data_IF_161705037903
#
_entry.id   IF_161705037903
#
_cell.length_a   1.000
_cell.length_b   1.000
_cell.length_c   1.000
_cell.angle_alpha   90.00
_cell.angle_beta   90.00
_cell.angle_gamma   90.00
#
_symmetry.space_group_name_H-M   'P 1'
#
loop_
_entity.id
_entity.type
_entity.pdbx_description
1 polymer ?
#
# COMPACT_ATOMS: atom_id res chain seq x y z
N UNK A 1 -4.97 27.13 17.51
CA UNK A 1 -4.29 26.55 16.97
C UNK A 1 -4.59 25.93 15.45
N UNK A 2 -3.83 26.25 14.17
CA UNK A 2 -4.14 25.96 12.91
C UNK A 2 -4.59 24.61 13.08
N UNK A 3 -5.79 24.20 13.37
CA UNK A 3 -6.29 22.75 12.05
C UNK A 3 -5.75 22.87 10.87
N UNK A 4 -4.90 22.15 10.51
CA UNK A 4 -4.34 21.97 9.22
C UNK A 4 -5.11 20.75 8.98
N UNK A 5 -5.88 20.54 7.96
CA UNK A 5 -7.10 19.25 7.47
C UNK A 5 -6.15 18.32 7.21
N UNK A 6 -6.34 17.00 7.53
CA UNK A 6 -5.78 15.53 7.06
C UNK A 6 -5.47 15.72 5.80
N UNK A 7 -6.10 15.97 4.77
CA UNK A 7 -6.06 15.88 3.57
C UNK A 7 -4.82 17.20 3.18
N UNK A 8 -4.24 18.05 3.60
CA UNK A 8 -3.44 19.15 3.34
C UNK A 8 -2.02 18.41 3.73
N UNK A 9 -1.90 17.67 5.32
CA UNK A 9 -0.99 17.32 5.27
C UNK A 9 -0.43 15.92 4.20
N UNK A 10 -0.99 15.40 4.07
CA UNK A 10 -1.13 14.49 3.27
C UNK A 10 -0.56 14.65 1.80
N UNK A 11 -1.39 15.67 1.11
CA UNK A 11 -0.73 16.00 0.04
C UNK A 11 0.67 17.10 -0.31
N UNK A 12 0.92 17.32 0.98
CA UNK A 12 2.70 17.98 1.59
C UNK A 12 3.25 16.94 1.95
N UNK A 13 3.29 15.89 1.91
CA UNK A 13 4.57 14.35 2.67
C UNK A 13 3.94 13.64 0.88
N UNK A 14 2.85 13.91 -0.12
CA UNK A 14 3.37 13.17 -1.11
C UNK A 14 4.13 14.45 -2.19
N UNK A 15 3.82 15.58 -2.00
CA UNK A 15 4.79 16.87 -2.87
C UNK A 15 5.93 16.85 -2.95
N UNK A 16 6.64 16.56 -1.20
CA UNK A 16 7.84 16.35 -0.76
C UNK A 16 8.50 15.09 -1.17
N UNK A 17 7.77 13.53 -1.14
CA UNK A 17 8.37 12.78 -1.70
C UNK A 17 7.92 12.57 -3.13
N UNK A 18 7.54 12.93 -3.80
CA UNK A 18 7.67 13.42 -5.19
C UNK A 18 8.80 14.05 -5.89
N UNK A 19 9.57 15.00 -5.42
CA UNK A 19 10.21 15.91 -5.25
C UNK A 19 11.74 15.39 -4.84
N UNK A 20 11.84 14.26 -3.47
CA UNK A 20 12.71 13.02 -3.36
C UNK A 20 12.94 11.98 -4.01
N UNK A 21 11.75 11.57 -4.49
CA UNK A 21 12.13 10.54 -6.00
C UNK A 21 12.43 11.23 -7.23
N UNK A 22 12.18 12.33 -7.39
CA UNK A 22 12.85 12.52 -9.27
C UNK A 22 14.06 12.24 -9.52
N UNK A 23 14.96 12.41 -8.75
CA UNK A 23 16.52 12.37 -8.87
C UNK A 23 16.55 10.73 -9.46
N UNK A 24 15.42 9.32 -8.56
CA UNK A 24 15.37 7.96 -8.65
C UNK A 24 14.82 7.92 -10.26
N UNK A 25 14.64 9.02 -10.74
CA UNK A 25 12.83 8.42 -11.88
C UNK A 25 14.03 7.88 -13.30
N UNK A 26 13.88 7.20 -13.88
CA UNK A 26 14.29 6.96 -15.25
C UNK A 26 13.70 6.77 -16.11
N UNK A 27 13.68 8.64 -16.73
CA UNK A 27 13.10 8.92 -17.61
C UNK A 27 12.90 8.52 -18.95
N UNK A 28 13.76 7.69 -19.43
CA UNK A 28 13.65 6.80 -20.93
C UNK A 28 12.48 5.82 -20.60
N UNK A 29 12.22 5.19 -19.53
CA UNK A 29 11.51 4.11 -19.35
C UNK A 29 10.06 4.83 -19.06
N UNK A 30 10.22 5.63 -18.02
CA UNK A 30 8.77 6.01 -18.00
C UNK A 30 8.35 7.00 -19.14
N UNK A 31 8.50 7.50 -20.18
CA UNK A 31 8.58 8.22 -21.29
C UNK A 31 7.75 6.94 -22.50
N UNK A 32 8.76 5.91 -22.55
CA UNK A 32 7.75 4.22 -23.30
C UNK A 32 6.68 3.92 -22.73
N UNK A 33 6.40 4.41 -21.05
CA UNK A 33 5.15 3.12 -20.86
C UNK A 33 3.89 3.42 -21.38
N UNK A 34 3.80 4.15 -22.54
CA UNK A 34 2.52 4.55 -23.43
C UNK A 34 1.27 4.74 -22.49
N UNK A 35 0.14 4.55 -23.22
CA UNK A 35 -1.43 5.08 -22.50
C UNK A 35 -1.28 4.20 -21.80
N UNK A 36 -1.19 2.68 -21.49
CA UNK A 36 -1.64 1.86 -20.72
C UNK A 36 -0.23 1.95 -19.02
N UNK A 37 1.18 2.43 -19.31
CA UNK A 37 1.68 2.57 -18.40
C UNK A 37 1.06 3.83 -17.30
N UNK A 38 0.74 4.68 -18.38
CA UNK A 38 0.31 6.22 -17.68
C UNK A 38 -1.30 5.88 -16.74
N UNK A 39 -1.75 4.97 -17.84
CA UNK A 39 -3.14 4.88 -16.98
C UNK A 39 -2.98 4.13 -15.68
N UNK A 40 -2.33 3.31 -15.82
CA UNK A 40 -1.96 2.32 -14.54
C UNK A 40 -1.17 3.46 -13.38
N UNK A 41 0.12 4.45 -13.57
CA UNK A 41 0.28 5.30 -12.81
C UNK A 41 -1.04 6.06 -11.61
N UNK A 42 -1.77 6.86 -12.74
CA UNK A 42 -3.11 7.32 -12.40
C UNK A 42 -4.02 6.50 -11.47
N UNK A 43 -3.92 5.64 -12.05
CA UNK A 43 -5.18 4.61 -10.72
C UNK A 43 -4.24 4.16 -9.65
N UNK A 44 -3.12 3.97 -9.95
CA UNK A 44 -2.23 3.57 -8.33
C UNK A 44 -2.26 4.54 -7.88
N UNK A 45 -1.65 5.73 -8.49
CA UNK A 45 -1.71 7.44 -7.67
C UNK A 45 -3.04 7.50 -7.12
N UNK A 46 -3.66 7.18 -7.48
CA UNK A 46 -5.25 7.98 -7.16
C UNK A 46 -5.48 6.99 -6.01
N UNK A 47 -5.31 5.70 -6.04
CA UNK A 47 -5.63 4.70 -5.08
C UNK A 47 -4.59 5.00 -3.79
N UNK A 48 -3.60 5.36 -3.72
CA UNK A 48 -2.61 5.82 -2.61
C UNK A 48 -3.12 6.91 -2.00
N UNK A 49 -3.60 7.86 -3.03
CA UNK A 49 -4.38 9.06 -2.04
C UNK A 49 -5.28 9.12 -1.66
N UNK A 50 -6.20 7.86 -2.10
CA UNK A 50 -7.78 8.45 -1.92
C UNK A 50 -7.59 7.07 -0.21
N UNK A 51 -7.12 6.04 -0.11
CA UNK A 51 -6.86 5.41 0.94
C UNK A 51 -5.75 6.26 2.02
N UNK A 52 -4.98 6.68 1.49
CA UNK A 52 -4.12 7.87 2.70
C UNK A 52 -5.15 8.83 3.15
N UNK A 53 -6.14 9.25 2.28
CA UNK A 53 -6.59 10.82 2.39
C UNK A 53 -7.81 9.70 3.46
N UNK A 54 -8.46 8.86 2.81
CA UNK A 54 -9.49 7.87 3.93
C UNK A 54 -8.90 7.84 5.18
N UNK A 55 -7.81 7.33 5.45
CA UNK A 55 -6.92 7.23 6.79
C UNK A 55 -6.74 8.22 7.54
N UNK A 56 -5.88 9.37 7.15
CA UNK A 56 -5.83 10.56 7.63
C UNK A 56 -7.19 10.63 8.62
N UNK A 57 -8.53 10.82 7.64
CA UNK A 57 -9.93 11.24 8.37
C UNK A 57 -10.14 10.15 9.58
N UNK A 58 -9.78 9.12 9.05
CA UNK A 58 -10.34 7.91 10.28
C UNK A 58 -9.24 8.22 11.50
N UNK A 59 -8.14 8.30 11.46
CA UNK A 59 -7.42 8.69 12.67
C UNK A 59 -7.98 9.67 13.60
N UNK A 60 -8.96 10.49 13.31
CA UNK A 60 -9.36 11.59 13.83
C UNK A 60 -10.96 11.02 14.31
N UNK A 61 -11.85 10.11 13.87
CA UNK A 61 -12.50 9.39 14.10
C UNK A 61 -12.78 8.47 14.96
N UNK A 62 -11.71 7.35 14.78
CA UNK A 62 -11.43 6.29 15.40
C UNK A 62 -10.34 6.06 16.41
N UNK A 63 -10.36 5.30 16.85
CA UNK A 63 -8.96 5.13 18.00
C UNK A 63 -8.06 4.43 17.27
N UNK A 64 -6.90 5.32 17.75
CA UNK A 64 -5.34 4.51 17.27
C UNK A 64 -4.89 3.35 17.33
N UNK A 65 -6.06 2.49 18.32
CA UNK A 65 -5.67 1.04 18.87
C UNK A 65 -6.10 0.41 17.20
N UNK A 66 -7.72 0.77 17.04
CA UNK A 66 -8.07 -0.20 15.95
C UNK A 66 -7.52 0.24 14.77
N UNK A 67 -6.82 1.47 14.25
CA UNK A 67 -6.29 1.72 13.25
C UNK A 67 -4.91 0.74 12.85
N UNK A 68 -3.95 0.96 14.13
CA UNK A 68 -2.97 0.12 14.16
C UNK A 68 -2.77 -1.57 13.75
N UNK A 69 -4.22 -2.03 14.08
CA UNK A 69 -4.92 -3.56 13.70
C UNK A 69 -5.12 -3.47 12.34
N UNK A 70 -5.83 -2.33 11.50
CA UNK A 70 -6.00 -2.00 10.41
C UNK A 70 -5.10 -2.07 9.30
N UNK A 71 -4.02 -1.58 9.59
CA UNK A 71 -2.38 -1.35 8.90
C UNK A 71 -2.24 -2.51 9.39
N UNK A 72 -2.09 -3.23 10.30
CA UNK A 72 -1.72 -4.62 10.97
C UNK A 72 -1.96 -5.76 9.83
N UNK A 73 -3.25 -5.58 9.63
CA UNK A 73 -3.88 -6.57 8.47
C UNK A 73 -3.39 -6.30 7.07
N UNK A 74 -3.09 -4.89 6.71
CA UNK A 74 -2.93 -4.97 5.17
C UNK A 74 -2.15 -5.86 4.36
N UNK A 75 -1.06 -6.69 5.09
CA UNK A 75 -0.19 -7.34 4.23
C UNK A 75 -0.87 -8.87 3.95
N UNK A 76 -1.78 -9.14 4.84
CA UNK A 76 -2.53 -10.21 5.09
C UNK A 76 -3.97 -10.07 3.90
N UNK A 77 -4.46 -8.77 3.49
CA UNK A 77 -5.15 -8.40 2.64
C UNK A 77 -4.62 -8.58 1.40
N UNK A 78 -3.58 -7.66 1.33
CA UNK A 78 -2.71 -7.99 0.32
C UNK A 78 -2.09 -9.15 -0.54
N UNK A 79 -1.71 -10.37 0.03
CA UNK A 79 -1.42 -11.87 0.00
C UNK A 79 -3.01 -11.88 -0.66
N UNK A 80 -3.78 -12.10 0.28
CA UNK A 80 -5.33 -12.53 -0.13
C UNK A 80 -5.60 -12.31 -1.52
N UNK A 81 -5.52 -10.72 -1.65
CA UNK A 81 -5.92 -10.17 -2.98
C UNK A 81 -4.96 -9.88 -4.16
N UNK A 82 -3.87 -10.60 -3.82
CA UNK A 82 -2.84 -11.75 -4.87
C UNK A 82 -3.78 -12.85 -5.18
N UNK A 83 -3.64 -13.76 -4.26
CA UNK A 83 -4.13 -14.83 -4.57
C UNK A 83 -5.85 -15.20 -5.39
N UNK A 84 -6.38 -14.08 -4.94
CA UNK A 84 -7.94 -13.72 -5.36
C UNK A 84 -7.53 -13.17 -7.11
N UNK A 85 -6.68 -12.47 -7.03
CA UNK A 85 -6.61 -11.77 -8.58
C UNK A 85 -5.78 -13.04 -9.66
N UNK A 86 -5.25 -13.74 -8.76
CA UNK A 86 -4.47 -14.95 -9.76
C UNK A 86 -5.55 -15.86 -9.90
N UNK A 87 -6.75 -16.41 -9.26
CA UNK A 87 -7.87 -17.07 -9.07
C UNK A 87 -8.66 -16.13 -10.45
N UNK A 88 -8.63 -15.40 -10.53
CA UNK A 88 -9.99 -14.22 -11.46
C UNK A 88 -9.68 -13.73 -12.88
N UNK A 89 -7.64 -13.29 -12.86
CA UNK A 89 -7.28 -12.92 -14.26
C UNK A 89 -6.06 -13.50 -14.03
N UNK A 90 -6.10 -14.83 -15.65
CA UNK A 90 -5.33 -14.37 -16.63
C UNK A 90 -3.67 -14.96 -16.44
N UNK A 91 -3.51 -15.71 -17.17
CA UNK A 91 -2.20 -16.67 -17.31
C UNK A 91 -1.11 -15.78 -18.01
N UNK A 92 -1.83 -14.48 -18.13
CA UNK A 92 -0.33 -13.54 -18.63
C UNK A 92 0.86 -12.72 -18.20
N UNK A 93 0.57 -12.73 -16.81
CA UNK A 93 1.51 -12.47 -15.81
C UNK A 93 2.40 -13.28 -15.91
N UNK A 94 3.60 -13.52 -16.09
CA UNK A 94 4.68 -14.55 -15.73
C UNK A 94 5.04 -14.76 -14.62
N UNK A 95 4.88 -15.86 -14.11
CA UNK A 95 4.82 -16.58 -12.45
C UNK A 95 6.07 -15.88 -12.51
N UNK A 96 6.13 -14.53 -11.13
CA UNK A 96 6.91 -14.04 -10.44
C UNK A 96 7.64 -15.56 -9.77
N UNK A 97 8.62 -15.76 -10.31
CA UNK A 97 9.42 -16.72 -8.98
C UNK A 97 9.66 -16.67 -7.87
N UNK A 98 8.67 -16.77 -6.99
CA UNK A 98 8.81 -16.57 -5.65
C UNK A 98 10.60 -17.44 -5.38
N UNK A 99 11.09 -17.04 -5.06
CA UNK A 99 12.55 -17.59 -4.67
C UNK A 99 12.33 -18.14 -3.20
N UNK A 100 12.82 -18.93 -2.59
CA UNK A 100 12.13 -19.96 -0.80
C UNK A 100 12.51 -18.33 -0.05
N UNK A 101 13.55 -17.32 -0.55
CA UNK A 101 13.56 -16.34 0.46
C UNK A 101 12.06 -15.38 0.46
N UNK A 102 11.41 -15.47 -0.48
CA UNK A 102 10.37 -14.70 -0.63
C UNK A 102 8.63 -15.71 -0.06
N UNK A 103 9.26 -17.12 0.01
CA UNK A 103 8.25 -17.87 1.11
C UNK A 103 8.82 -17.69 2.47
N UNK A 104 9.74 -17.63 2.75
CA UNK A 104 10.50 -17.08 4.16
C UNK A 104 10.00 -15.72 4.63
N UNK A 105 9.90 -14.86 4.08
CA UNK A 105 9.75 -13.46 4.10
C UNK A 105 8.06 -13.34 4.28
N UNK A 106 7.05 -14.23 3.10
CA UNK A 106 5.44 -14.33 3.52
C UNK A 106 5.14 -15.15 4.72
N UNK A 107 6.09 -16.00 5.20
CA UNK A 107 5.38 -16.68 6.32
C UNK A 107 6.03 -15.59 7.53
N UNK A 108 7.09 -15.10 8.07
CA UNK A 108 7.31 -13.84 8.60
C UNK A 108 6.32 -12.97 8.62
N UNK A 109 6.22 -12.67 7.46
CA UNK A 109 5.06 -11.11 7.14
C UNK A 109 3.61 -11.98 8.01
N UNK A 110 3.04 -12.80 7.80
CA UNK A 110 1.81 -13.57 8.36
C UNK A 110 2.46 -13.81 9.82
N UNK A 111 3.15 -14.58 10.21
CA UNK A 111 3.87 -14.50 11.44
C UNK A 111 3.70 -13.36 12.26
N UNK A 112 4.18 -12.35 11.85
CA UNK A 112 3.62 -11.22 12.89
C UNK A 112 2.71 -10.76 12.64
N UNK A 113 1.75 -10.88 11.67
CA UNK A 113 0.45 -10.00 11.60
C UNK A 113 -0.67 -10.80 12.74
N UNK A 114 -0.32 -12.28 12.64
CA UNK A 114 -0.72 -13.17 13.57
C UNK A 114 -0.86 -13.24 15.18
N UNK A 115 0.56 -12.66 15.24
CA UNK A 115 1.20 -11.83 16.59
C UNK A 115 0.51 -11.06 16.91
N UNK A 116 0.60 -9.71 16.60
CA UNK A 116 -0.04 -8.54 16.48
C UNK A 116 -1.41 -9.03 17.17
N UNK A 117 -2.69 -9.34 16.19
CA UNK A 117 -4.36 -9.88 16.34
C UNK A 117 -4.03 -10.43 17.21
N UNK A 118 -3.59 -11.84 18.00
CA UNK A 118 -3.37 -12.43 19.14
C UNK A 118 -3.61 -11.91 20.20
N UNK A 119 -2.36 -10.64 20.15
CA UNK A 119 -2.03 -9.73 21.30
C UNK A 119 -3.22 -9.03 21.49
N UNK A 120 -3.51 -8.09 20.66
CA UNK A 120 -4.44 -7.21 20.73
C UNK A 120 -5.94 -7.53 21.00
N UNK A 121 -6.10 -9.14 20.77
CA UNK A 121 -7.42 -9.95 21.39
C UNK A 121 -7.66 -9.69 23.14
N UNK A 122 -6.29 -9.94 23.61
CA UNK A 122 -6.12 -9.90 25.03
C UNK A 122 -6.08 -8.43 26.09
N UNK A 123 -6.18 -7.54 25.42
CA UNK A 123 -6.38 -6.34 26.12
C UNK A 123 -8.35 -5.90 25.68
#
# INVERSE_FOLDING_TARGET
SAKYSAQNLNLLVYAVAAIALIPLVEWNEFLKGGFAGWLLLIVLGLNTLLAYGALAEAVECIPLSLISILITLNPLITLSGMWILNALVVETLPMENISGSGYMGGAIAVGGVVLVVASSQKK
#
